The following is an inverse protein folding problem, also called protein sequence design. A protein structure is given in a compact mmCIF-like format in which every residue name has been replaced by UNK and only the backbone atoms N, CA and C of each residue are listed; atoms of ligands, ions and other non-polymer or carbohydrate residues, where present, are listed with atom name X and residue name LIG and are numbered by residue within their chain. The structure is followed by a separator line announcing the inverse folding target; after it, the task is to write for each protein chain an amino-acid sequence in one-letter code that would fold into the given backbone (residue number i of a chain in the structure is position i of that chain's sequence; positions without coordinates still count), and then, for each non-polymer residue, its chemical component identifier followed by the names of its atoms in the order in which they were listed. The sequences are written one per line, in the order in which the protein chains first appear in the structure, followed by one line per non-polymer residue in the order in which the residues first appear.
data_IF_993849911984
#
_entry.id   IF_993849911984
#
_cell.length_a   1.000
_cell.length_b   1.000
_cell.length_c   1.000
_cell.angle_alpha   90.00
_cell.angle_beta   90.00
_cell.angle_gamma   90.00
#
_symmetry.space_group_name_H-M   'P 1'
#
loop_
_entity.id
_entity.type
_entity.pdbx_description
1 polymer ?
#
# COMPACT_ATOMS: atom_id res chain seq x y z
N UNK A 1 17.25 8.44 -13.43
CA UNK A 1 18.66 7.98 -12.46
C UNK A 1 17.51 7.56 -11.15
N UNK A 2 17.18 6.02 -10.95
CA UNK A 2 16.91 5.46 -10.40
C UNK A 2 17.04 5.84 -8.39
N UNK A 3 16.40 6.29 -8.34
CA UNK A 3 16.80 7.45 -6.88
C UNK A 3 16.72 5.80 -6.07
N UNK A 4 17.71 4.83 -5.51
CA UNK A 4 17.68 4.21 -4.70
C UNK A 4 16.77 4.13 -3.49
N UNK A 5 16.02 3.46 -2.83
CA UNK A 5 14.98 3.19 -1.31
C UNK A 5 16.22 3.37 -0.40
N UNK A 6 16.07 4.00 0.74
CA UNK A 6 16.99 4.87 1.87
C UNK A 6 17.56 3.18 2.33
N UNK A 7 18.62 3.21 2.60
CA UNK A 7 19.54 2.24 3.82
C UNK A 7 18.65 2.13 5.07
N UNK A 8 18.51 2.54 5.28
CA UNK A 8 17.87 2.65 7.04
C UNK A 8 16.58 2.03 6.60
N UNK A 9 15.85 2.34 5.70
CA UNK A 9 14.62 1.39 5.70
C UNK A 9 14.82 0.18 4.56
N UNK A 10 16.10 -0.13 4.68
CA UNK A 10 15.83 -1.75 4.27
C UNK A 10 16.50 -2.97 5.02
N UNK A 11 15.43 -4.18 4.59
CA UNK A 11 16.10 -5.52 5.60
C UNK A 11 16.46 -6.15 4.45
N UNK A 12 17.71 -6.56 4.29
CA UNK A 12 18.54 -7.94 3.97
C UNK A 12 18.32 -9.41 4.19
N UNK A 13 17.44 -9.99 4.00
CA UNK A 13 17.36 -11.42 4.09
C UNK A 13 18.36 -12.08 3.65
N UNK A 14 19.49 -12.96 4.58
CA UNK A 14 20.00 -13.92 4.50
C UNK A 14 19.58 -15.38 3.57
N UNK A 15 20.35 -15.61 2.19
CA UNK A 15 19.47 -16.53 1.58
C UNK A 15 19.74 -17.70 2.40
N UNK A 16 20.32 -17.97 3.40
CA UNK A 16 19.93 -19.21 4.36
C UNK A 16 18.79 -18.91 5.15
N UNK A 17 18.37 -17.70 5.43
CA UNK A 17 16.81 -17.67 6.27
C UNK A 17 15.67 -17.47 5.03
N UNK A 18 15.73 -17.42 4.30
CA UNK A 18 14.88 -16.77 3.11
C UNK A 18 14.44 -18.53 2.60
N UNK A 19 15.42 -19.68 2.67
CA UNK A 19 15.01 -21.04 2.30
C UNK A 19 14.34 -21.96 3.35
N UNK A 20 14.71 -21.44 4.80
CA UNK A 20 14.25 -21.74 5.98
C UNK A 20 12.96 -21.41 5.86
N UNK A 21 12.85 -20.28 6.10
CA UNK A 21 11.14 -19.51 5.78
C UNK A 21 10.28 -20.16 4.76
N UNK A 22 10.65 -20.30 3.66
CA UNK A 22 9.99 -21.00 2.61
C UNK A 22 10.00 -22.48 2.92
N UNK A 23 10.68 -23.28 3.08
CA UNK A 23 10.74 -24.48 3.37
C UNK A 23 9.27 -24.86 4.93
N UNK A 24 10.01 -24.02 5.86
CA UNK A 24 8.59 -23.78 6.81
C UNK A 24 7.20 -23.60 6.20
N UNK A 25 7.36 -22.92 5.21
CA UNK A 25 5.96 -22.53 4.89
C UNK A 25 5.64 -23.85 3.41
N UNK A 26 6.08 -24.15 2.99
CA UNK A 26 6.18 -25.25 1.76
C UNK A 26 5.83 -26.78 2.59
N UNK A 27 6.19 -26.88 3.70
CA UNK A 27 5.53 -28.12 4.79
C UNK A 27 4.17 -28.06 5.27
N UNK A 28 3.18 -26.69 4.98
CA UNK A 28 2.01 -26.57 5.12
C UNK A 28 1.33 -27.02 4.04
N UNK A 29 0.11 -27.53 4.37
CA UNK A 29 -0.87 -27.77 2.74
C UNK A 29 -1.08 -26.65 1.83
N UNK A 30 -1.60 -27.17 1.01
CA UNK A 30 -1.95 -25.77 0.30
C UNK A 30 -3.24 -25.64 -0.01
N UNK A 31 -3.41 -24.05 0.17
CA UNK A 31 -4.45 -23.55 0.72
C UNK A 31 -4.86 -22.55 -0.13
N UNK A 32 -6.36 -22.66 -0.94
CA UNK A 32 -6.94 -21.78 -1.34
C UNK A 32 -7.19 -20.25 -1.14
N UNK A 33 -6.72 -19.33 -1.96
CA UNK A 33 -6.81 -18.01 -1.44
C UNK A 33 -8.35 -17.38 -0.60
N UNK A 34 -9.38 -18.27 -0.51
CA UNK A 34 -10.78 -17.59 -0.31
C UNK A 34 -10.39 -18.23 1.25
N UNK A 35 -9.58 -19.36 1.31
CA UNK A 35 -9.67 -20.59 2.78
C UNK A 35 -8.72 -19.13 3.69
N UNK A 36 -8.24 -18.34 3.44
CA UNK A 36 -7.57 -17.25 4.28
C UNK A 36 -8.47 -16.52 4.56
N UNK A 37 -9.66 -16.24 4.02
CA UNK A 37 -10.47 -15.41 4.44
C UNK A 37 -10.58 -15.81 6.08
N UNK A 38 -10.74 -16.81 6.65
CA UNK A 38 -10.66 -17.61 7.74
C UNK A 38 -9.78 -16.71 8.67
N UNK A 39 -9.62 -15.61 10.00
CA UNK A 39 -9.01 -15.13 10.71
C UNK A 39 -7.92 -16.45 11.33
N UNK A 40 -8.76 -17.57 11.78
CA UNK A 40 -8.47 -18.50 12.50
C UNK A 40 -7.20 -19.25 11.72
N UNK A 41 -7.64 -19.36 10.26
CA UNK A 41 -6.70 -19.93 9.57
C UNK A 41 -5.00 -19.03 9.27
N UNK A 42 -5.46 -17.78 9.17
CA UNK A 42 -3.77 -16.86 8.83
C UNK A 42 -3.42 -16.89 10.43
N UNK A 43 -3.99 -17.05 11.50
CA UNK A 43 -3.12 -17.45 12.89
C UNK A 43 -2.85 -19.07 12.87
N UNK A 44 -3.55 -19.41 12.57
CA UNK A 44 -2.64 -21.05 12.25
C UNK A 44 -1.61 -21.17 11.68
N UNK A 45 -1.25 -20.65 10.18
CA UNK A 45 -0.60 -20.47 9.23
C UNK A 45 0.72 -19.97 9.64
N UNK A 46 0.49 -18.48 10.41
CA UNK A 46 1.40 -17.61 10.83
C UNK A 46 2.16 -18.80 12.18
N UNK A 47 1.59 -19.06 12.90
CA UNK A 47 2.05 -19.76 14.15
C UNK A 47 3.26 -20.91 13.86
N UNK A 48 2.22 -21.75 12.49
CA UNK A 48 3.06 -23.05 11.85
C UNK A 48 4.60 -22.43 11.35
N UNK A 49 4.64 -21.59 11.04
CA UNK A 49 5.41 -21.26 10.13
C UNK A 49 6.61 -20.15 11.27
N UNK A 50 5.99 -19.36 12.24
CA UNK A 50 7.01 -19.03 13.24
C UNK A 50 7.59 -20.53 13.98
N UNK A 51 6.91 -21.15 14.21
CA UNK A 51 6.91 -22.54 14.93
C UNK A 51 8.29 -23.22 14.40
N UNK A 52 8.30 -23.58 13.17
CA UNK A 52 9.19 -23.96 12.08
C UNK A 52 10.56 -22.95 12.11
N UNK A 53 10.75 -22.11 11.90
CA UNK A 53 11.58 -20.76 12.61
C UNK A 53 11.83 -19.92 13.45
N UNK A 54 11.55 -19.87 14.39
CA UNK A 54 11.12 -19.19 15.53
C UNK A 54 12.05 -18.06 15.48
N UNK A 55 12.83 -18.19 15.84
CA UNK A 55 14.29 -16.80 15.65
C UNK A 55 14.22 -16.09 14.70
N UNK A 56 14.19 -16.62 13.30
CA UNK A 56 14.36 -15.64 11.91
C UNK A 56 12.93 -15.41 11.72
N UNK A 57 11.91 -16.01 11.71
CA UNK A 57 10.40 -15.41 11.64
C UNK A 57 10.41 -13.86 12.75
N UNK A 58 10.96 -14.72 14.20
CA UNK A 58 10.71 -13.11 14.70
C UNK A 58 11.63 -12.01 14.78
N UNK A 59 12.88 -11.90 14.05
CA UNK A 59 13.53 -11.34 13.79
C UNK A 59 13.26 -10.83 12.23
N UNK A 60 12.76 -11.20 11.37
CA UNK A 60 12.19 -10.52 10.35
C UNK A 60 11.00 -10.00 10.85
N UNK A 61 9.80 -10.28 11.63
CA UNK A 61 8.79 -9.02 12.26
C UNK A 61 8.99 -8.11 12.92
N UNK A 62 9.93 -8.13 13.37
CA UNK A 62 10.90 -7.27 14.93
C UNK A 62 11.61 -6.26 13.87
N UNK A 63 12.46 -6.28 12.86
CA UNK A 63 12.87 -5.35 11.87
C UNK A 63 11.89 -5.00 11.35
N UNK A 64 11.03 -5.62 10.29
CA UNK A 64 9.99 -4.46 9.68
C UNK A 64 9.13 -3.39 10.54
N UNK A 65 8.65 -4.60 11.86
CA UNK A 65 7.88 -3.52 12.79
C UNK A 65 8.91 -2.16 12.94
N UNK A 66 10.25 -2.56 13.61
CA UNK A 66 10.44 -1.21 13.47
C UNK A 66 11.07 -0.13 13.15
N UNK A 67 11.23 -1.00 11.66
CA UNK A 67 11.49 0.16 10.63
C UNK A 67 10.04 0.90 10.03
N UNK A 68 8.75 0.45 9.86
CA UNK A 68 7.83 1.35 9.14
C UNK A 68 7.39 2.17 10.69
N UNK A 69 7.74 2.47 12.15
CA UNK A 69 7.21 2.81 13.22
C UNK A 69 7.84 3.87 12.88
N UNK A 70 9.26 4.04 12.14
CA UNK A 70 10.35 4.73 11.99
C UNK A 70 10.15 5.96 10.62
N UNK A 71 10.13 7.09 10.19
CA UNK A 71 10.27 7.35 9.07
C UNK A 71 11.59 6.51 7.96
N UNK A 72 10.80 6.84 6.93
CA UNK A 72 10.26 6.79 6.35
C UNK A 72 8.57 6.09 6.44
N UNK A 73 8.69 5.60 7.24
CA UNK A 73 7.48 4.58 7.35
C UNK A 73 6.87 3.53 6.66
N UNK A 74 7.95 3.31 5.75
CA UNK A 74 7.66 1.88 5.36
C UNK A 74 9.12 1.26 4.97
N UNK A 75 9.26 0.02 4.86
CA UNK A 75 10.33 -0.71 4.88
C UNK A 75 10.77 -1.92 3.35
N UNK A 76 11.74 -1.71 2.89
CA UNK A 76 11.54 -3.09 1.80
C UNK A 76 12.79 -3.75 2.07
N UNK A 77 12.06 -5.06 2.23
CA UNK A 77 12.43 -6.17 2.92
C UNK A 77 13.13 -6.88 1.43
N UNK A 78 14.50 -7.25 1.51
CA UNK A 78 15.11 -8.27 -0.37
C UNK A 78 15.02 -9.82 0.84
N UNK A 79 14.97 -10.67 -0.19
CA UNK A 79 15.18 -11.77 -0.03
C UNK A 79 14.13 -12.88 0.24
N UNK A 80 13.20 -12.23 0.06
CA UNK A 80 11.23 -13.06 0.54
C UNK A 80 11.41 -14.12 -0.56
N UNK A 81 11.18 -15.02 -0.55
CA UNK A 81 10.88 -16.54 -1.42
C UNK A 81 9.74 -16.47 -1.47
N UNK A 82 9.08 -17.09 -2.89
CA UNK A 82 7.49 -16.62 -3.02
C UNK A 82 7.56 -18.29 -2.88
N UNK A 83 6.39 -18.32 -2.41
CA UNK A 83 5.80 -19.95 -2.24
C UNK A 83 3.96 -20.13 -2.62
N UNK A 84 4.10 -21.37 -3.33
CA UNK A 84 2.96 -21.20 -4.26
C UNK A 84 1.64 -21.03 -3.69
N UNK A 85 1.53 -21.14 -2.61
CA UNK A 85 0.44 -21.36 -1.52
C UNK A 85 0.32 -19.64 -1.36
N UNK A 86 0.98 -18.80 -1.34
CA UNK A 86 1.43 -17.39 -0.68
C UNK A 86 1.11 -17.63 0.91
N UNK A 87 1.54 -18.82 1.94
CA UNK A 87 1.12 -19.09 3.04
C UNK A 87 2.43 -18.16 4.05
N UNK A 88 3.84 -18.06 3.33
CA UNK A 88 4.44 -17.11 4.00
C UNK A 88 4.49 -15.73 4.09
N UNK A 89 3.71 -15.50 2.39
CA UNK A 89 3.32 -13.76 2.77
C UNK A 89 2.00 -13.63 3.44
N UNK A 90 1.04 -14.62 4.00
CA UNK A 90 0.18 -14.19 4.84
C UNK A 90 0.56 -14.25 6.18
N UNK A 91 1.40 -15.20 6.62
CA UNK A 91 2.32 -15.28 7.61
C UNK A 91 3.12 -14.20 8.10
N UNK A 92 3.22 -13.54 7.57
CA UNK A 92 4.45 -12.25 7.84
C UNK A 92 3.13 -11.34 7.79
N UNK A 93 2.39 -11.10 7.34
CA UNK A 93 0.84 -10.30 7.02
C UNK A 93 0.34 -10.42 8.45
N UNK A 94 0.28 -11.46 8.88
CA UNK A 94 -0.75 -11.75 10.15
C UNK A 94 -0.06 -11.25 11.38
N UNK A 95 1.39 -11.24 11.32
CA UNK A 95 1.79 -10.70 12.31
C UNK A 95 2.25 -8.99 12.77
N UNK A 96 1.33 -8.52 12.15
CA UNK A 96 1.14 -7.34 12.13
C UNK A 96 -0.51 -7.10 12.13
N UNK A 97 -1.14 -7.82 12.35
CA UNK A 97 -2.72 -7.85 12.42
C UNK A 97 -3.95 -8.55 11.46
N UNK A 98 -4.80 -8.18 11.38
CA UNK A 98 -6.21 -9.25 10.53
C UNK A 98 -6.06 -8.51 9.43
N UNK A 99 -5.43 -9.37 8.51
CA UNK A 99 -5.41 -9.64 6.71
C UNK A 99 -7.23 -9.10 5.91
N UNK A 100 -7.35 -8.02 5.31
CA UNK A 100 -8.46 -7.56 5.30
C UNK A 100 -9.00 -7.98 3.68
N UNK A 101 -10.12 -8.66 2.81
CA UNK A 101 -10.33 -8.67 2.23
C UNK A 101 -10.90 -7.26 1.34
N UNK A 102 -10.22 -7.43 -0.56
CA UNK A 102 -11.30 -6.25 -0.84
C UNK A 102 -12.62 -6.42 -0.67
N UNK A 103 -13.42 -5.50 -0.49
CA UNK A 103 -14.85 -5.80 -0.89
C UNK A 103 -15.62 -5.64 -1.84
N UNK A 104 -14.72 -6.31 -2.79
CA UNK A 104 -14.96 -6.22 -4.33
C UNK A 104 -15.99 -7.85 -4.45
N UNK A 105 -17.06 -7.47 -5.51
CA UNK A 105 -17.57 -8.85 -5.92
C UNK A 105 -16.25 -10.19 -6.83
N UNK A 106 -16.88 -11.05 -5.97
CA UNK A 106 -16.23 -12.30 -6.95
C UNK A 106 -15.69 -12.26 -8.38
N UNK A 107 -14.63 -12.53 -8.77
CA UNK A 107 -14.11 -13.11 -8.75
C UNK A 107 -12.80 -12.12 -8.19
N UNK A 108 -13.09 -10.73 -7.79
CA UNK A 108 -11.66 -9.65 -6.99
C UNK A 108 -11.82 -10.24 -5.72
N UNK A 109 -12.48 -10.24 -4.86
CA UNK A 109 -12.74 -10.25 -3.68
C UNK A 109 -11.70 -11.16 -3.27
N UNK A 110 -10.36 -11.05 -2.65
CA UNK A 110 -9.52 -11.57 -2.41
C UNK A 110 -8.61 -11.03 -1.55
N UNK A 111 -8.53 -11.63 -0.47
CA UNK A 111 -7.13 -11.71 0.64
C UNK A 111 -6.15 -11.11 0.26
N UNK A 112 -5.47 -11.65 -0.25
CA UNK A 112 -3.67 -11.98 -1.30
C UNK A 112 -4.59 -11.28 -2.90
N UNK A 113 -4.11 -10.05 -3.00
CA UNK A 113 -4.69 -9.74 -4.38
C UNK A 113 -3.41 -9.17 -5.47
N UNK A 114 -3.84 -10.20 -6.34
CA UNK A 114 -2.98 -10.50 -7.50
C UNK A 114 -2.61 -9.02 -8.20
N UNK A 115 -2.02 -8.24 -8.95
CA UNK A 115 -1.69 -7.27 -9.56
C UNK A 115 -0.73 -7.42 -10.31
N UNK A 116 -1.52 -7.19 -11.39
CA UNK A 116 -1.18 -7.76 -12.75
C UNK A 116 -1.35 -6.71 -13.63
N UNK A 117 -1.11 -6.36 -14.69
CA UNK A 117 -1.63 -5.77 -16.16
C UNK A 117 -2.55 -6.33 -16.61
N UNK A 118 -3.66 -5.85 -17.05
CA UNK A 118 -5.03 -6.15 -17.81
C UNK A 118 -5.80 -5.44 -18.56
N UNK A 119 -6.38 -5.59 -19.75
CA UNK A 119 -6.86 -5.10 -20.82
C UNK A 119 -8.35 -4.74 -20.28
N UNK A 120 -9.06 -5.36 -19.52
CA UNK A 120 -9.93 -5.74 -19.42
C UNK A 120 -10.74 -4.36 -17.47
N UNK A 121 -9.70 -4.28 -16.85
CA UNK A 121 -9.76 -3.34 -15.93
C UNK A 121 -9.02 -1.93 -16.43
N UNK A 122 -10.32 -0.60 -16.49
CA UNK A 122 -9.96 0.62 -16.35
C UNK A 122 -8.63 0.94 -15.77
N UNK A 123 -7.86 1.59 -16.84
CA UNK A 123 -6.97 2.45 -16.30
C UNK A 123 -6.99 3.62 -15.02
N UNK A 124 -6.08 4.06 -13.68
CA UNK A 124 -5.31 3.38 -14.05
C UNK A 124 -4.76 1.99 -13.59
N UNK A 125 -5.71 0.88 -12.82
CA UNK A 125 -5.69 0.07 -12.25
C UNK A 125 -5.36 -1.36 -13.01
N UNK A 126 -5.45 -0.83 -14.53
CA UNK A 126 -5.02 -1.83 -15.37
C UNK A 126 -3.31 -1.62 -15.29
N UNK A 127 -2.97 -0.40 -15.09
CA UNK A 127 -1.44 -0.91 -15.43
C UNK A 127 -0.60 0.44 -16.32
N UNK A 128 -1.57 0.83 -17.46
CA UNK A 128 -1.16 1.57 -18.67
C UNK A 128 -1.38 2.53 -18.64
N UNK A 129 -1.28 3.78 -17.18
CA UNK A 129 -1.05 4.66 -16.91
C UNK A 129 -0.78 5.17 -15.45
N UNK A 130 -0.18 6.06 -15.35
CA UNK A 130 0.97 7.16 -14.03
C UNK A 130 -0.78 6.24 -12.42
N UNK A 131 -0.57 5.85 -12.28
CA UNK A 131 -1.57 5.46 -10.42
C UNK A 131 -1.07 6.77 -9.55
N UNK A 132 -1.52 7.75 -9.28
CA UNK A 132 -1.55 8.78 -9.09
C UNK A 132 -1.14 8.76 -7.37
N UNK A 133 -0.34 9.53 -6.54
CA UNK A 133 -0.15 9.32 -5.08
C UNK A 133 -1.95 9.41 -4.21
N UNK A 134 -1.77 8.08 -3.87
CA UNK A 134 -2.80 8.04 -2.96
C UNK A 134 -2.72 7.33 -0.99
N UNK A 135 -3.53 7.60 -0.70
CA UNK A 135 -3.38 6.25 0.36
C UNK A 135 -4.74 5.32 -0.16
N UNK A 136 -4.41 4.08 0.60
CA UNK A 136 -5.50 2.88 0.19
C UNK A 136 -6.59 3.08 1.16
N UNK A 137 -8.02 2.73 0.36
CA UNK A 137 -8.96 2.47 1.23
C UNK A 137 -9.57 4.06 1.44
N UNK A 138 -9.13 4.74 1.13
CA UNK A 138 -9.69 6.38 1.39
C UNK A 138 -11.19 6.29 1.15
N UNK A 139 -12.18 5.57 0.25
CA UNK A 139 -13.60 4.73 0.05
C UNK A 139 -14.38 4.52 1.65
N UNK A 140 -13.61 3.93 2.38
CA UNK A 140 -14.14 3.19 3.75
C UNK A 140 -14.18 3.85 4.69
N UNK A 141 -15.18 3.22 5.21
CA UNK A 141 -15.60 4.01 7.02
C UNK A 141 -14.38 4.73 7.99
N UNK A 142 -13.23 3.27 7.82
CA UNK A 142 -12.15 3.43 8.74
C UNK A 142 -10.89 2.86 7.37
N UNK A 143 -10.25 3.72 6.98
CA UNK A 143 -9.15 3.42 6.69
C UNK A 143 -8.12 2.36 6.99
N UNK A 144 -7.47 1.78 6.14
CA UNK A 144 -6.69 0.44 6.24
C UNK A 144 -5.18 1.01 6.87
N UNK A 145 -4.55 0.54 7.53
CA UNK A 145 -3.60 1.24 8.82
C UNK A 145 -2.36 0.69 8.32
N UNK A 146 -1.85 -0.43 7.30
CA UNK A 146 -0.70 -1.21 6.63
C UNK A 146 -1.12 -1.68 5.06
N UNK A 147 0.10 -1.71 4.33
CA UNK A 147 -0.32 -2.01 3.01
C UNK A 147 0.88 -3.10 3.35
N UNK A 148 1.28 -4.30 2.44
CA UNK A 148 1.99 -4.87 1.87
C UNK A 148 2.00 -5.10 0.46
N UNK A 149 3.31 -5.39 -0.09
CA UNK A 149 3.29 -5.51 -1.85
C UNK A 149 4.12 -6.70 -1.86
N UNK A 150 4.24 -7.68 -2.13
CA UNK A 150 5.53 -8.60 -2.43
C UNK A 150 5.63 -8.75 -4.13
N UNK A 151 6.86 -8.36 -4.77
CA UNK A 151 7.03 -8.71 -6.00
C UNK A 151 7.11 -9.95 -6.22
N UNK A 152 6.99 -10.34 -7.11
CA UNK A 152 7.19 -12.01 -7.53
C UNK A 152 7.54 -11.78 -9.41
N UNK A 153 6.93 -10.89 -9.72
CA UNK A 153 8.18 -10.44 -11.26
C UNK A 153 7.99 -9.42 -11.72
N UNK A 154 8.95 -8.32 -11.95
CA UNK A 154 9.08 -7.32 -12.37
C UNK A 154 8.79 -6.84 -13.33
N UNK A 155 8.65 -5.58 -13.84
CA UNK A 155 8.06 -5.46 -15.02
C UNK A 155 9.83 -5.82 -15.96
N UNK A 156 9.94 -6.93 -16.78
CA UNK A 156 11.13 -6.56 -17.74
C UNK A 156 11.55 -5.34 -18.23
N UNK A 157 10.93 -4.61 -18.56
CA UNK A 157 11.07 -3.41 -19.57
C UNK A 157 11.27 -2.08 -18.74
N UNK A 158 11.38 -2.23 -17.33
CA UNK A 158 11.66 -1.49 -16.07
C UNK A 158 10.49 -0.01 -15.66
N UNK A 159 9.26 -0.23 -16.35
CA UNK A 159 8.40 0.24 -15.67
C UNK A 159 7.17 -0.48 -14.36
N UNK A 160 6.55 0.28 -13.71
CA UNK A 160 5.98 0.35 -12.66
C UNK A 160 6.63 0.33 -11.59
N UNK A 161 7.72 1.06 -11.95
CA UNK A 161 8.37 1.61 -10.62
C UNK A 161 7.32 2.26 -9.48
N UNK A 162 7.81 1.72 -8.52
CA UNK A 162 6.65 2.35 -6.84
C UNK A 162 7.09 3.80 -7.06
N UNK A 163 6.68 4.58 -5.95
CA UNK A 163 6.60 5.37 -5.21
C UNK A 163 6.27 5.35 -4.17
N UNK A 164 6.70 6.13 -3.10
CA UNK A 164 6.58 6.58 -1.81
C UNK A 164 6.90 7.83 -0.81
N UNK A 165 5.52 8.09 -0.68
CA UNK A 165 6.19 9.56 0.28
C UNK A 165 5.99 9.67 1.38
N UNK A 166 6.31 9.86 2.95
CA UNK A 166 6.06 9.87 3.78
C UNK A 166 5.63 11.31 4.12
N UNK A 167 4.51 11.40 5.24
CA UNK A 167 3.79 12.56 5.70
C UNK A 167 4.19 13.71 6.07
N UNK A 168 5.55 13.51 6.38
CA UNK A 168 6.46 14.28 7.24
C UNK A 168 7.10 15.44 6.30
N UNK A 169 7.63 14.63 4.90
CA UNK A 169 8.03 15.47 3.87
C UNK A 169 7.23 15.92 3.13
N UNK A 170 6.20 15.41 3.24
CA UNK A 170 5.20 16.20 2.39
C UNK A 170 4.82 17.72 2.92
N UNK A 171 4.56 17.29 4.92
CA UNK A 171 4.56 18.33 5.18
C UNK A 171 5.50 19.94 5.12
N UNK A 172 6.64 18.94 4.80
CA UNK A 172 8.10 20.13 4.71
C UNK A 172 7.42 20.65 3.64
N UNK A 173 7.41 19.94 2.11
CA UNK A 173 7.33 20.33 0.98
C UNK A 173 6.22 21.12 0.56
N UNK A 174 5.02 21.09 1.25
CA UNK A 174 3.66 22.18 1.50
C UNK A 174 4.22 23.32 1.95
N UNK A 175 5.04 23.59 3.24
CA UNK A 175 4.93 24.19 4.02
C UNK A 175 6.03 25.64 3.42
N UNK A 176 7.56 24.53 2.83
CA UNK A 176 7.91 25.64 1.99
C UNK A 176 7.69 26.11 0.62
N UNK A 177 6.67 25.35 0.22
CA UNK A 177 5.76 25.96 -1.70
C UNK A 177 4.33 26.51 -0.78
N UNK A 178 3.66 26.55 -0.32
CA UNK A 178 2.15 27.22 -0.18
C UNK A 178 2.17 27.73 1.38
N UNK A 179 3.12 27.50 2.68
CA UNK A 179 3.07 28.33 3.82
C UNK A 179 2.25 27.42 4.69
N UNK A 180 2.75 27.37 6.12
CA UNK A 180 2.14 26.58 7.02
C UNK A 180 0.45 27.09 7.20
N UNK A 181 -0.09 27.97 6.93
CA UNK A 181 -1.95 28.35 6.61
C UNK A 181 -2.18 26.67 5.78
N UNK A 182 -1.44 26.57 4.81
CA UNK A 182 -2.18 25.71 3.69
C UNK A 182 -1.84 24.01 4.21
N UNK A 183 -1.17 24.26 5.70
CA UNK A 183 -1.54 23.09 6.46
C UNK A 183 -1.73 22.92 7.57
N UNK A 184 -2.69 23.98 8.36
CA UNK A 184 -3.69 24.10 9.21
C UNK A 184 -4.56 24.03 8.66
N UNK A 185 -4.85 24.81 7.66
CA UNK A 185 -6.40 24.28 6.43
C UNK A 185 -6.62 22.88 6.12
N UNK A 186 -5.20 22.14 5.33
CA UNK A 186 -5.67 20.69 5.68
C UNK A 186 -5.93 19.58 7.12
N UNK A 187 -5.58 20.58 7.93
CA UNK A 187 -5.42 19.39 9.28
C UNK A 187 -6.93 19.87 9.70
N UNK A 188 -7.76 21.07 9.82
CA UNK A 188 -8.62 21.84 10.20
C UNK A 188 -10.31 21.81 9.54
N UNK A 189 -9.77 21.80 8.61
CA UNK A 189 -11.12 21.77 7.19
C UNK A 189 -11.90 20.57 6.71
N UNK A 190 -12.65 19.49 7.12
CA UNK A 190 -12.81 18.55 6.44
C UNK A 190 -13.63 18.89 5.12
N UNK A 191 -12.96 17.67 3.67
CA UNK A 191 -13.39 17.97 2.44
C UNK A 191 -14.45 16.63 2.58
N UNK A 192 -14.89 16.59 1.74
CA UNK A 192 -16.10 15.29 1.44
C UNK A 192 -15.46 14.21 0.76
N UNK A 193 -15.47 12.65 1.23
CA UNK A 193 -15.39 11.84 0.64
C UNK A 193 -16.08 10.76 0.30
N UNK A 194 -16.26 10.22 -1.10
CA UNK A 194 -17.20 9.09 -1.77
C UNK A 194 -16.51 7.62 -1.23
N UNK A 195 -18.01 7.10 -0.34
CA UNK A 195 -17.37 6.19 0.77
C UNK A 195 -18.14 4.79 -0.86
N UNK A 196 -17.48 4.22 -0.59
CA UNK A 196 -17.76 3.06 -1.10
C UNK A 196 -19.60 2.53 -0.99
N UNK A 197 -19.94 1.82 -2.25
CA UNK A 197 -21.57 0.88 -1.83
C UNK A 197 -21.13 -0.05 -0.95
N UNK A 198 -20.00 -0.71 -0.39
CA UNK A 198 -20.06 -1.89 0.29
C UNK A 198 -19.55 -1.74 1.75
N UNK A 199 -19.15 0.51 1.77
CA UNK A 199 -19.35 0.45 3.16
C UNK A 199 -20.38 1.46 3.46
N UNK A 200 -21.80 0.99 3.09
CA UNK A 200 -23.11 1.65 3.05
C UNK A 200 -23.21 2.87 2.50
N UNK A 201 -22.01 3.01 1.27
CA UNK A 201 -21.97 4.54 0.23
C UNK A 201 -22.28 6.02 0.71
N UNK A 202 -22.72 6.78 0.51
CA UNK A 202 -22.45 8.26 1.28
C UNK A 202 -21.36 9.01 0.72
N UNK A 203 -21.29 9.91 1.65
CA UNK A 203 -20.31 10.54 1.88
C UNK A 203 -19.88 10.97 3.64
N UNK A 204 -18.43 11.00 3.30
CA UNK A 204 -18.02 11.19 5.04
C UNK A 204 -17.06 12.55 4.45
N UNK A 205 -16.84 13.25 5.73
CA UNK A 205 -16.36 14.41 5.98
C UNK A 205 -15.23 14.03 7.02
N UNK A 206 -13.94 14.19 6.52
CA UNK A 206 -12.73 14.12 7.03
C UNK A 206 -12.05 15.19 6.48
N UNK A 207 -10.56 15.27 7.05
CA UNK A 207 -9.52 16.09 6.92
C UNK A 207 -8.56 15.76 5.82
N UNK A 208 -7.74 16.18 5.05
CA UNK A 208 -6.77 15.88 4.43
C UNK A 208 -5.40 15.02 5.36
N UNK A 209 -5.00 16.46 5.90
CA UNK A 209 -4.22 15.60 7.26
C UNK A 209 -4.63 15.50 8.45
N UNK A 210 -4.34 14.63 9.53
CA UNK A 210 -4.60 14.86 10.91
C UNK A 210 -2.88 14.84 11.62
N UNK A 211 -2.62 15.01 12.77
CA UNK A 211 -1.62 15.45 14.01
C UNK A 211 -0.05 14.42 13.16
N UNK A 212 -0.34 13.06 12.88
CA UNK A 212 0.32 12.31 12.88
C UNK A 212 0.08 11.34 11.65
N UNK A 213 -0.64 11.94 10.76
CA UNK A 213 -1.12 10.69 9.55
C UNK A 213 -1.39 11.56 8.42
N UNK A 214 -2.30 10.99 7.57
CA UNK A 214 -3.12 11.73 6.55
C UNK A 214 -3.93 10.37 5.27
N UNK A 215 -4.63 11.60 4.59
CA UNK A 215 -5.83 10.35 3.88
C UNK A 215 -6.14 11.19 2.84
N UNK A 216 -5.71 10.90 1.47
CA UNK A 216 -5.34 11.21 0.10
C UNK A 216 -5.91 10.66 -1.08
N UNK A 217 -6.78 10.95 -1.60
CA UNK A 217 -7.19 10.24 -3.11
C UNK A 217 -8.07 11.26 -3.85
N UNK A 218 -7.49 12.18 -4.64
CA UNK A 218 -8.15 13.35 -5.19
C UNK A 218 -9.18 12.65 -6.06
N UNK A 219 -9.27 11.61 -6.66
CA UNK A 219 -10.23 10.51 -6.88
C UNK A 219 -11.73 10.62 -6.34
N UNK A 220 -11.34 10.20 -5.57
CA UNK A 220 -12.66 9.94 -4.32
C UNK A 220 -12.98 11.50 -3.96
N UNK A 221 -12.61 12.25 -3.69
CA UNK A 221 -12.86 13.89 -3.26
C UNK A 221 -14.12 14.71 -4.90
N UNK A 222 -13.54 13.81 -5.80
CA UNK A 222 -13.84 14.62 -7.40
C UNK A 222 -15.05 13.77 -6.97
N UNK A 223 -15.12 12.76 -6.84
CA UNK A 223 -16.06 11.65 -6.78
C UNK A 223 -17.67 12.00 -5.99
N UNK A 224 -16.83 12.54 -4.64
CA UNK A 224 -17.59 12.86 -3.29
C UNK A 224 -18.48 14.22 -4.22
N UNK A 225 -17.83 15.30 -4.69
CA UNK A 225 -18.21 16.35 -5.19
C UNK A 225 -18.97 16.12 -6.52
N UNK A 226 -18.99 15.39 -7.23
CA UNK A 226 -20.66 14.95 -7.83
C UNK A 226 -21.72 14.47 -7.17
N UNK A 227 -21.73 14.45 -6.42
CA UNK A 227 -22.94 13.93 -5.10
C UNK A 227 -23.81 15.07 -5.03
N UNK A 228 -24.71 14.94 -4.46
CA UNK A 228 -25.76 15.88 -4.21
C UNK A 228 -25.40 16.31 -2.39
N UNK A 229 -24.85 17.72 -1.97
CA UNK A 229 -25.20 17.78 -0.65
C UNK A 229 -23.28 18.00 -0.79
N UNK A 230 -22.40 18.09 -1.18
CA UNK A 230 -20.88 17.88 -1.25
C UNK A 230 -20.76 19.40 -1.84
N UNK A 231 -20.31 20.22 -1.15
CA UNK A 231 -19.82 21.13 -1.80
C UNK A 231 -18.96 22.15 -0.77
N UNK A 232 -17.72 22.37 -1.97
CA UNK A 232 -16.69 23.18 -1.03
C UNK A 232 -16.23 24.19 -1.75
N UNK A 233 -16.16 25.44 -0.84
CA UNK A 233 -15.42 26.89 -1.12
C UNK A 233 -14.85 26.55 -2.52
N UNK A 234 -14.32 27.95 -3.41
CA UNK A 234 -13.65 28.12 -4.68
C UNK A 234 -12.06 27.89 -3.62
N UNK A 235 -11.67 28.68 -2.92
CA UNK A 235 -10.88 28.70 -2.28
C UNK A 235 -10.00 27.17 -1.33
N UNK A 236 -10.75 26.26 -1.52
CA UNK A 236 -10.94 25.20 -0.93
C UNK A 236 -10.39 24.23 -2.13
N UNK A 237 -11.02 24.42 -3.12
CA UNK A 237 -10.68 23.63 -4.10
C UNK A 237 -9.13 23.69 -4.81
N UNK A 238 -9.16 25.41 -4.54
CA UNK A 238 -7.51 25.88 -5.31
C UNK A 238 -6.80 25.15 -4.76
N UNK A 239 -6.97 25.66 -3.02
CA UNK A 239 -5.79 24.45 -2.07
C UNK A 239 -5.73 23.22 -2.41
N UNK A 240 -6.81 22.78 -2.50
CA UNK A 240 -6.75 21.04 -3.45
C UNK A 240 -5.70 20.55 -4.42
N UNK A 241 -5.77 21.69 -5.38
CA UNK A 241 -5.48 22.03 -6.38
C UNK A 241 -3.44 22.17 -6.74
N UNK A 242 -3.45 23.18 -5.51
CA UNK A 242 -1.98 23.56 -5.27
C UNK A 242 -1.08 22.31 -4.41
N UNK A 243 -2.18 21.61 -3.27
CA UNK A 243 -1.44 20.64 -2.83
C UNK A 243 -1.12 19.65 -4.06
N UNK A 244 -2.37 19.31 -4.79
CA UNK A 244 -2.08 17.46 -5.66
C UNK A 244 -0.41 18.31 -6.72
N UNK A 245 -0.78 19.97 -6.86
CA UNK A 245 0.32 20.13 -7.68
C UNK A 245 1.51 20.10 -7.24
N UNK A 246 2.00 19.96 -5.49
CA UNK A 246 3.03 19.84 -4.85
C UNK A 246 3.91 17.91 -4.84
N UNK A 247 2.35 17.50 -4.83
CA UNK A 247 2.57 15.88 -4.48
C UNK A 247 3.41 15.36 -6.03
N UNK A 248 2.47 15.94 -6.81
CA UNK A 248 3.09 15.69 -7.80
C UNK A 248 4.69 15.94 -8.74
N UNK A 249 4.77 17.37 -7.85
CA UNK A 249 6.27 17.45 -8.53
C UNK A 249 6.96 16.49 -7.95
N UNK A 250 7.02 16.58 -6.14
CA UNK A 250 7.62 15.60 -5.51
C UNK A 250 7.72 14.08 -6.02
N UNK A 251 6.81 13.60 -6.14
CA UNK A 251 6.75 12.32 -6.43
C UNK A 251 7.38 11.76 -8.31
N UNK A 252 7.67 12.72 -8.90
CA UNK A 252 8.70 13.19 -10.10
C UNK A 252 9.87 12.49 -10.24
N UNK A 253 10.17 12.57 -8.67
CA UNK A 253 11.81 12.57 -8.30
C UNK A 253 12.10 11.54 -7.63
N UNK A 254 10.80 10.95 -7.38
CA UNK A 254 10.96 9.23 -6.74
C UNK A 254 10.81 8.60 -7.89
N UNK A 255 11.43 7.27 -7.08
CA UNK A 255 10.54 6.06 -8.18
C UNK A 255 12.22 4.56 -7.87
N UNK A 256 11.58 3.87 -7.51
CA UNK A 256 11.97 2.76 -7.44
C UNK A 256 11.76 1.23 -8.39
N UNK A 257 12.47 0.80 -8.94
CA UNK A 257 11.81 -0.60 -8.82
C UNK A 257 12.35 -1.98 -8.36
N UNK A 258 11.15 -2.36 -7.97
CA UNK A 258 11.19 -3.47 -7.10
C UNK A 258 11.57 -4.93 -7.91
N UNK A 259 12.09 -5.57 -7.69
CA UNK A 259 12.43 -6.88 -7.70
C UNK A 259 11.89 -7.99 -7.33
N UNK A 260 11.98 -8.94 -8.08
CA UNK A 260 11.51 -10.30 -7.62
C UNK A 260 12.17 -10.78 -5.86
N UNK A 261 11.21 -11.14 -5.31
CA UNK A 261 11.53 -11.40 -3.87
C UNK A 261 12.00 -9.91 -2.54
N UNK A 262 11.17 -8.97 -3.12
CA UNK A 262 11.19 -7.96 -2.27
C UNK A 262 9.99 -7.34 -2.03
N UNK A 263 9.94 -7.16 -0.39
CA UNK A 263 8.60 -7.19 -0.31
C UNK A 263 8.69 -5.47 0.63
N UNK A 264 7.75 -4.72 -0.14
CA UNK A 264 7.28 -3.31 0.50
C UNK A 264 6.43 -3.25 1.82
N UNK A 265 6.82 -3.24 3.04
CA UNK A 265 5.71 -3.02 3.45
C UNK A 265 5.18 -0.93 3.74
N UNK A 266 4.26 -1.01 4.32
CA UNK A 266 4.32 0.52 4.29
C UNK A 266 3.01 0.86 5.37
N UNK A 267 2.82 1.85 6.22
CA UNK A 267 1.82 2.75 6.88
C UNK A 267 1.23 3.65 6.00
N UNK A 268 -0.51 3.08 5.70
CA UNK A 268 -1.07 3.73 4.84
C UNK A 268 -1.42 4.91 5.35
N UNK A 269 -1.48 5.28 6.60
CA UNK A 269 -1.70 6.54 7.51
C UNK A 269 -1.20 7.23 7.38
N UNK A 270 0.56 7.36 7.17
CA UNK A 270 1.37 8.20 7.12
C UNK A 270 2.60 8.05 5.39
N UNK A 271 1.59 7.04 4.82
CA UNK A 271 2.67 7.70 3.72
C UNK A 271 1.06 7.01 2.50
N UNK A 272 1.60 8.08 1.44
CA UNK A 272 1.30 7.79 0.32
C UNK A 272 1.76 7.05 -1.04
N UNK A 273 1.35 6.67 -1.78
CA UNK A 273 2.07 5.59 -2.78
C UNK A 273 1.55 5.81 -4.52
N UNK A 274 2.09 5.18 -5.18
CA UNK A 274 1.62 5.92 -6.50
C UNK A 274 2.55 4.42 -7.40
N UNK A 275 2.76 4.51 -8.44
CA UNK A 275 2.89 3.88 -9.96
C UNK A 275 3.11 4.32 -11.09
N UNK A 276 4.38 4.57 -11.43
CA UNK A 276 4.84 4.71 -13.22
C UNK A 276 4.24 3.66 -14.18
N UNK A 277 3.80 4.33 -14.96
CA UNK A 277 3.43 3.01 -15.90
C UNK A 277 3.67 1.75 -15.98
N UNK A 278 3.46 0.58 -16.84
CA UNK A 278 4.15 -0.14 -16.79
C UNK A 278 4.28 -0.66 -18.35
N UNK A 279 5.61 -0.81 -18.65
CA UNK A 279 6.25 -0.49 -20.24
C UNK A 279 5.32 -1.55 -20.87
N UNK A 280 5.20 -2.78 -20.71
CA UNK A 280 4.37 -3.62 -21.65
C UNK A 280 2.94 -3.40 -21.47
N UNK A 281 2.69 -2.85 -20.96
CA UNK A 281 1.02 -2.90 -20.87
C UNK A 281 0.69 -3.97 -20.13
N UNK A 282 -0.78 -4.49 -20.41
CA UNK A 282 -1.37 -5.59 -20.59
C UNK A 282 -0.72 -6.98 -21.13
N UNK A 283 0.55 -6.98 -21.95
CA UNK A 283 1.48 -8.16 -22.48
C UNK A 283 2.54 -8.05 -21.65
N UNK A 284 2.36 -7.06 -19.90
CA UNK A 284 3.80 -7.71 -19.39
C UNK A 284 3.63 -8.96 -18.45
N UNK A 285 4.74 -9.52 -18.41
CA UNK A 285 4.17 -10.96 -17.18
C UNK A 285 4.32 -10.59 -15.85
N UNK A 286 4.46 -8.79 -15.61
CA UNK A 286 4.50 -8.26 -14.43
C UNK A 286 3.42 -8.89 -13.07
N UNK A 287 3.88 -9.24 -11.73
CA UNK A 287 3.31 -9.87 -10.77
C UNK A 287 3.26 -9.51 -9.49
N UNK A 288 2.96 -8.69 -9.33
CA UNK A 288 2.74 -8.22 -7.52
C UNK A 288 1.68 -8.99 -6.62
N UNK A 289 1.58 -9.24 -5.49
CA UNK A 289 0.66 -9.32 -4.30
C UNK A 289 1.05 -8.48 -4.08
N UNK A 290 -0.41 -8.23 -3.20
CA UNK A 290 -0.62 -7.30 -2.09
C UNK A 290 -1.63 -7.33 -1.44
N UNK A 291 -1.18 -7.34 0.41
CA UNK A 291 -2.47 -7.45 1.03
C UNK A 291 -2.56 -6.27 1.68
N UNK A 292 -3.99 -5.98 2.29
CA UNK A 292 -4.34 -5.07 3.43
C UNK A 292 -4.43 -5.79 4.35
N UNK A 293 -3.87 -4.81 5.83
CA UNK A 293 -3.92 -5.38 7.22
C UNK A 293 -4.19 -4.00 8.04
N UNK A 294 -5.43 -4.72 8.79
CA UNK A 294 -6.06 -3.83 10.01
C UNK A 294 -5.07 -4.28 11.30
N UNK A 295 -4.71 -3.25 12.26
CA UNK A 295 -4.17 -3.57 13.32
C UNK A 295 -4.85 -3.18 14.41
N UNK A 296 -4.52 -4.47 15.03
CA UNK A 296 -5.72 -4.60 16.81
C UNK A 296 -5.89 -3.74 17.40
#
# INVERSE_FOLDING_TARGET
MLKHFPDSARVDVSSALARELQDGAESLPLYDNKEFYSPALQACVHDDIRKACPDGFDWLVDEIRKRVAQRPYCVLVRGILFDEGNRLFVAINRAFGELVALPYQEPRAQLVHYIQPATDIPSPRGGQEVERLHTDATDWETPIELISMLCIRADPRGGGQSRVLDVDTIRAEVRSRLGDETIERLESEPVPWKLSPHCGGGLKWRTVLTDSGMCWRRYSIDLALKSKGALLSKEMMTLLDAFEGVLETKARTLGFLMRAGELLFSDNTRTIHARTPITGGAASDRLMLRSWIRTS
#
